data_IF_580007978077
#
_entry.id   IF_580007978077
#
_cell.length_a   1.000
_cell.length_b   1.000
_cell.length_c   1.000
_cell.angle_alpha   90.00
_cell.angle_beta   90.00
_cell.angle_gamma   90.00
#
_symmetry.space_group_name_H-M   'P 1'
#
loop_
_entity.id
_entity.type
_entity.pdbx_description
1 polymer ?
#
# COMPACT_ATOMS: atom_id res chain seq x y z
N UNK A 1 -30.97 23.35 -7.41
CA UNK A 1 -30.05 22.83 -7.85
C UNK A 1 -28.73 22.79 -6.90
N UNK A 2 -29.50 22.79 -5.69
CA UNK A 2 -28.55 23.10 -4.63
C UNK A 2 -27.85 22.01 -3.62
N UNK A 3 -28.50 20.82 -3.54
CA UNK A 3 -28.01 20.37 -2.38
C UNK A 3 -27.19 18.50 -2.89
N UNK A 4 -27.53 18.58 -3.95
CA UNK A 4 -27.07 17.05 -4.65
C UNK A 4 -25.52 17.51 -4.68
N UNK A 5 -25.11 18.69 -5.66
CA UNK A 5 -24.25 19.39 -5.77
C UNK A 5 -23.25 19.60 -5.06
N UNK A 6 -23.15 19.78 -3.68
CA UNK A 6 -22.31 19.91 -2.73
C UNK A 6 -22.07 18.40 -2.21
N UNK A 7 -22.45 17.28 -2.40
CA UNK A 7 -21.93 16.29 -2.03
C UNK A 7 -20.71 15.79 -3.28
N UNK A 8 -21.04 15.85 -4.15
CA UNK A 8 -20.22 15.49 -5.50
C UNK A 8 -18.84 16.74 -5.08
N UNK A 9 -18.90 17.91 -4.94
CA UNK A 9 -17.97 18.82 -4.58
C UNK A 9 -17.07 17.98 -3.66
N UNK A 10 -17.67 17.90 -2.20
CA UNK A 10 -17.50 17.39 -1.05
C UNK A 10 -16.20 15.96 -1.50
N UNK A 11 -17.07 15.04 -2.45
CA UNK A 11 -16.42 13.41 -3.04
C UNK A 11 -15.47 13.84 -3.64
N UNK A 12 -15.27 14.91 -5.14
CA UNK A 12 -13.95 15.19 -5.42
C UNK A 12 -12.89 15.59 -4.40
N UNK A 13 -13.25 16.46 -3.61
CA UNK A 13 -12.88 17.44 -3.34
C UNK A 13 -11.42 16.31 -2.29
N UNK A 14 -12.30 15.20 -1.83
CA UNK A 14 -11.61 14.12 -0.78
C UNK A 14 -10.68 13.17 -1.42
N UNK A 15 -11.18 13.33 -3.05
CA UNK A 15 -10.70 12.32 -3.75
C UNK A 15 -9.46 12.81 -4.37
N UNK A 16 -9.25 14.16 -4.27
CA UNK A 16 -7.96 15.06 -5.01
C UNK A 16 -7.06 15.15 -3.73
N UNK A 17 -7.27 15.41 -2.12
CA UNK A 17 -6.78 15.07 -1.07
C UNK A 17 -5.97 13.81 -1.06
N UNK A 18 -6.72 12.67 -1.35
CA UNK A 18 -6.10 11.48 -1.07
C UNK A 18 -5.09 10.80 -2.33
N UNK A 19 -5.44 11.85 -3.29
CA UNK A 19 -5.16 11.09 -4.86
C UNK A 19 -3.70 12.18 -4.83
N UNK A 20 -3.67 13.22 -4.90
CA UNK A 20 -2.49 14.61 -4.93
C UNK A 20 -2.42 15.48 -4.15
N UNK A 21 -3.17 15.35 -2.81
CA UNK A 21 -3.24 16.30 -1.51
C UNK A 21 -1.53 16.51 -0.68
N UNK A 22 -0.71 15.52 -0.66
CA UNK A 22 0.50 15.47 0.11
C UNK A 22 1.42 16.34 -1.07
N UNK A 23 1.29 16.45 -2.34
CA UNK A 23 1.94 16.95 -3.43
C UNK A 23 1.87 18.56 -3.63
N UNK A 24 0.80 18.79 -2.88
CA UNK A 24 -0.03 20.17 -3.90
C UNK A 24 -0.10 20.72 -2.08
N UNK A 25 -0.40 20.49 -0.46
CA UNK A 25 -0.43 21.14 0.56
C UNK A 25 0.89 20.63 0.80
N UNK A 26 1.43 22.04 1.74
CA UNK A 26 2.45 21.77 2.54
C UNK A 26 2.28 21.37 3.91
N UNK A 27 3.63 21.39 4.91
CA UNK A 27 3.23 21.29 6.05
C UNK A 27 2.13 19.95 6.69
N UNK A 28 1.50 19.75 8.00
CA UNK A 28 1.00 19.14 8.23
C UNK A 28 -0.19 18.45 7.67
N UNK A 29 -0.44 19.01 6.55
CA UNK A 29 -1.84 18.55 6.06
C UNK A 29 -1.15 17.74 4.92
N UNK A 30 -0.43 17.79 4.16
CA UNK A 30 0.32 16.73 3.39
C UNK A 30 0.57 15.62 3.98
N UNK A 31 1.14 15.78 5.75
CA UNK A 31 1.35 14.45 6.16
C UNK A 31 -0.03 13.72 6.60
N UNK A 32 -0.83 14.58 6.65
CA UNK A 32 -2.52 13.64 6.76
C UNK A 32 -2.61 12.95 5.62
N UNK A 33 -2.49 13.37 4.58
CA UNK A 33 -2.42 13.21 3.33
C UNK A 33 -1.81 11.70 3.04
N UNK A 34 -0.54 11.76 3.24
CA UNK A 34 -0.10 10.57 3.09
C UNK A 34 -0.72 9.18 4.20
N UNK A 35 -0.44 9.85 5.57
CA UNK A 35 -0.87 9.10 6.06
C UNK A 35 -1.82 8.53 5.61
N UNK A 36 -3.46 9.17 5.01
CA UNK A 36 -4.39 8.24 4.81
C UNK A 36 -4.35 7.88 3.77
N UNK A 37 -3.33 8.20 2.56
CA UNK A 37 -3.01 6.62 1.82
C UNK A 37 -2.44 5.46 1.85
N UNK A 38 -1.56 5.85 3.09
CA UNK A 38 -0.51 4.50 3.52
C UNK A 38 -1.67 3.53 4.65
N UNK A 39 -2.32 4.51 4.77
CA UNK A 39 -3.39 3.42 6.03
C UNK A 39 -4.71 2.43 4.66
N UNK A 40 -4.83 3.68 3.99
CA UNK A 40 -5.72 2.79 2.31
C UNK A 40 -4.99 1.66 1.89
N UNK A 41 -3.70 2.11 1.78
CA UNK A 41 -3.17 0.88 0.92
C UNK A 41 -2.78 -0.48 2.30
N UNK A 42 -2.38 -0.26 3.03
CA UNK A 42 -2.47 -1.31 4.56
C UNK A 42 -3.78 -1.74 4.54
N UNK A 43 -4.60 -1.41 4.18
CA UNK A 43 -6.11 -1.76 4.36
C UNK A 43 -6.43 -2.30 3.15
N UNK A 44 -6.06 -2.36 2.06
CA UNK A 44 -6.29 -2.81 0.86
C UNK A 44 -5.28 -4.01 0.87
N UNK A 45 -4.04 -4.40 1.06
CA UNK A 45 -3.26 -5.29 1.04
C UNK A 45 -3.40 -6.11 2.17
N UNK A 46 -3.94 -5.62 3.26
CA UNK A 46 -4.63 -6.59 4.29
C UNK A 46 -5.73 -7.24 3.93
N UNK A 47 -6.48 -7.22 2.95
CA UNK A 47 -7.80 -7.67 2.53
C UNK A 47 -7.55 -8.74 1.56
N UNK A 48 -6.01 -8.60 1.17
CA UNK A 48 -5.40 -10.17 0.09
C UNK A 48 -4.72 -11.15 1.03
N UNK A 49 -4.61 -12.35 1.21
CA UNK A 49 -3.53 -13.18 2.07
C UNK A 49 -2.53 -12.65 1.09
N UNK A 50 -1.73 -12.55 2.32
CA UNK A 50 -0.04 -12.33 1.70
C UNK A 50 0.65 -13.70 0.96
N UNK A 51 0.45 -13.36 -0.24
CA UNK A 51 0.97 -14.88 -0.81
C UNK A 51 2.62 -14.91 -0.18
N UNK A 52 2.80 -15.38 0.42
CA UNK A 52 4.47 -16.12 0.49
C UNK A 52 4.99 -16.88 -0.53
N UNK A 53 5.75 -16.37 -1.21
CA UNK A 53 6.36 -17.37 -2.49
C UNK A 53 7.17 -18.34 -1.82
N UNK A 54 7.18 -19.72 -1.85
CA UNK A 54 7.88 -20.77 -1.43
C UNK A 54 8.89 -20.11 -2.27
N UNK A 55 10.37 -20.72 -2.02
CA UNK A 55 11.25 -20.75 -2.97
C UNK A 55 11.51 -22.01 -3.49
N UNK A 56 11.65 -22.19 -4.82
CA UNK A 56 11.24 -23.66 -5.08
C UNK A 56 12.39 -24.32 -5.46
N UNK A 57 13.36 -23.39 -5.40
CA UNK A 57 15.14 -23.89 -5.14
C UNK A 57 15.53 -24.70 -3.68
N UNK A 58 14.35 -24.24 -2.97
CA UNK A 58 15.06 -24.63 -1.12
C UNK A 58 15.61 -26.04 -1.18
N UNK A 59 15.08 -27.34 -2.22
CA UNK A 59 15.23 -28.53 -2.05
C UNK A 59 16.49 -28.71 -2.31
N UNK A 60 17.17 -28.00 -3.24
CA UNK A 60 18.66 -28.02 -4.38
C UNK A 60 19.08 -27.51 -3.19
N UNK A 61 19.09 -26.11 -2.93
CA UNK A 61 19.69 -25.24 -1.97
C UNK A 61 19.93 -26.13 -0.72
N UNK A 62 19.57 -26.88 0.04
CA UNK A 62 19.41 -27.98 1.12
C UNK A 62 20.65 -28.84 0.81
N UNK A 63 20.58 -29.57 -0.41
CA UNK A 63 21.09 -30.64 -0.97
C UNK A 63 22.27 -30.27 -0.98
N UNK A 64 22.81 -29.18 -1.52
CA UNK A 64 24.19 -28.44 -1.93
C UNK A 64 24.66 -28.16 -0.68
N UNK A 65 24.17 -27.71 0.16
CA UNK A 65 24.91 -27.52 1.33
C UNK A 65 25.20 -28.86 2.37
N UNK A 66 24.53 -29.58 2.13
CA UNK A 66 24.38 -30.72 2.84
C UNK A 66 25.68 -31.85 2.29
N UNK A 67 25.80 -31.35 1.04
CA UNK A 67 27.33 -31.95 0.57
C UNK A 67 28.74 -31.20 0.51
N UNK A 68 28.23 -29.95 0.59
CA UNK A 68 29.68 -29.20 1.28
C UNK A 68 29.66 -29.19 2.32
N UNK A 69 29.09 -29.41 3.22
CA UNK A 69 29.26 -29.36 5.11
C UNK A 69 30.19 -31.19 5.08
N UNK A 70 29.46 -31.95 3.97
CA UNK A 70 30.13 -33.31 4.46
C UNK A 70 31.92 -33.18 3.85
N UNK A 71 32.41 -32.36 3.09
CA UNK A 71 33.40 -32.67 2.40
C UNK A 71 34.85 -31.54 3.48
#
# INVERSE_FOLDING_TARGET
>A
MRSKNLWTIIGILVLLFIGIGDTVLPGSLGKASKNTRQSINQFIVGLFPDKEFTNPNERTEKAVEEVDNKR
#
